data_IF_605508356371
#
_entry.id   IF_605508356371
#
_cell.length_a   1.000
_cell.length_b   1.000
_cell.length_c   1.000
_cell.angle_alpha   90.00
_cell.angle_beta   90.00
_cell.angle_gamma   90.00
#
_symmetry.space_group_name_H-M   'P 1'
#
loop_
_entity.id
_entity.type
_entity.pdbx_description
1 polymer ?
#
# COMPACT_ATOMS: atom_id res chain seq x y z
N UNK A 1 -23.54 12.37 -19.93
CA UNK A 1 -24.01 11.10 -19.27
C UNK A 1 -22.96 10.89 -18.69
N UNK A 2 -23.08 10.72 -17.18
CA UNK A 2 -22.28 10.37 -15.75
C UNK A 2 -21.90 9.07 -16.04
N UNK A 3 -21.01 8.35 -15.83
CA UNK A 3 -20.80 7.07 -15.77
C UNK A 3 -20.87 6.53 -14.67
N UNK A 4 -21.58 6.01 -14.05
CA UNK A 4 -21.69 5.62 -12.32
C UNK A 4 -20.55 4.57 -12.44
N UNK A 5 -19.42 4.79 -12.31
CA UNK A 5 -18.73 3.58 -11.59
C UNK A 5 -19.36 2.91 -10.64
N UNK A 6 -19.20 1.35 -11.20
CA UNK A 6 -20.17 0.19 -10.27
C UNK A 6 -19.19 0.40 -9.07
N UNK A 7 -19.67 0.78 -7.95
CA UNK A 7 -19.12 0.29 -6.76
C UNK A 7 -18.25 -0.68 -6.58
N UNK A 8 -17.18 -0.83 -6.73
CA UNK A 8 -15.88 -1.55 -6.31
C UNK A 8 -16.11 -2.01 -5.21
N UNK A 9 -16.51 -3.39 -4.90
CA UNK A 9 -16.21 -4.19 -3.41
C UNK A 9 -15.22 -3.93 -2.78
N UNK A 10 -15.33 -3.07 -1.90
CA UNK A 10 -14.18 -2.88 -0.74
C UNK A 10 -13.00 -2.17 -1.50
N UNK A 11 -13.46 -1.50 -2.46
CA UNK A 11 -12.66 -0.29 -3.13
C UNK A 11 -11.45 -1.20 -3.89
N UNK A 12 -11.32 -2.33 -4.10
CA UNK A 12 -9.98 -2.87 -4.18
C UNK A 12 -9.64 -2.45 -5.80
N UNK A 13 -8.50 -2.32 -5.74
CA UNK A 13 -7.81 -2.27 -7.19
C UNK A 13 -6.41 -3.03 -7.02
N UNK A 14 -6.02 -3.43 -8.43
CA UNK A 14 -4.70 -3.88 -8.64
C UNK A 14 -3.57 -2.86 -8.90
N UNK A 15 -2.83 -2.38 -8.37
CA UNK A 15 -1.63 -1.31 -8.64
C UNK A 15 -0.42 -1.80 -9.52
N UNK A 16 -0.07 -2.80 -9.35
CA UNK A 16 0.74 -3.96 -9.87
C UNK A 16 0.02 -5.18 -9.55
N UNK A 17 -0.64 -5.62 -11.34
CA UNK A 17 -0.95 -6.51 -11.49
C UNK A 17 -0.67 -8.20 -10.83
N UNK A 18 -1.76 -8.54 -9.70
CA UNK A 18 -1.61 -9.93 -9.02
C UNK A 18 -0.48 -9.95 -8.11
N UNK A 19 0.00 -8.34 -7.60
CA UNK A 19 0.91 -8.31 -7.17
C UNK A 19 0.63 -7.42 -5.56
N UNK A 20 0.60 -6.67 -6.04
CA UNK A 20 0.02 -5.47 -5.21
C UNK A 20 -1.26 -4.53 -5.63
N UNK A 21 -1.88 -4.53 -4.70
CA UNK A 21 -3.55 -3.22 -4.43
C UNK A 21 -3.85 -2.97 -3.43
N UNK A 22 -4.64 -1.72 -3.72
CA UNK A 22 -4.93 -1.15 -2.68
C UNK A 22 -6.57 -1.52 -2.45
N UNK A 23 -7.26 -1.46 -1.10
CA UNK A 23 -8.17 -1.24 -0.84
C UNK A 23 -8.97 -1.01 0.64
N UNK A 24 -10.16 -0.88 0.74
CA UNK A 24 -10.65 -0.70 2.04
C UNK A 24 -9.94 -1.95 2.98
N UNK A 25 -10.05 -1.44 4.35
CA UNK A 25 -9.69 -2.48 5.66
C UNK A 25 -10.64 -3.27 5.81
N UNK A 26 -10.43 -4.94 5.81
CA UNK A 26 -11.75 -5.94 5.83
C UNK A 26 -12.09 -5.55 7.74
N UNK A 27 -13.54 -5.36 7.35
CA UNK A 27 -14.25 -5.23 8.96
C UNK A 27 -15.07 -6.87 9.04
N UNK A 28 -14.83 -7.38 8.26
CA UNK A 28 -15.53 -9.17 8.79
C UNK A 28 -14.79 -10.14 7.67
N UNK A 29 -15.03 -11.05 8.06
CA UNK A 29 -14.77 -12.57 7.53
C UNK A 29 -15.00 -12.44 6.04
N UNK A 30 -16.25 -12.27 5.55
CA UNK A 30 -16.49 -12.02 4.21
C UNK A 30 -15.68 -11.45 3.46
N UNK A 31 -15.31 -9.98 4.21
CA UNK A 31 -14.36 -9.25 3.62
C UNK A 31 -13.01 -9.75 3.35
N UNK A 32 -12.57 -10.81 4.32
CA UNK A 32 -11.02 -11.51 4.25
C UNK A 32 -11.54 -12.16 3.10
N UNK A 33 -12.39 -13.41 3.35
CA UNK A 33 -12.80 -14.19 1.93
C UNK A 33 -12.93 -13.66 0.58
N UNK A 34 -13.16 -12.17 0.23
CA UNK A 34 -13.75 -11.72 -0.66
C UNK A 34 -11.96 -11.18 -1.59
N UNK A 35 -11.20 -10.63 -0.42
CA UNK A 35 -9.43 -10.50 -0.59
C UNK A 35 -8.92 -11.71 -1.18
N UNK A 36 -9.08 -12.59 -0.50
CA UNK A 36 -8.30 -14.01 -0.69
C UNK A 36 -8.96 -14.75 -1.89
N UNK A 37 -9.88 -14.83 -2.41
CA UNK A 37 -10.77 -15.10 -3.86
C UNK A 37 -10.00 -14.27 -4.79
N UNK A 38 -9.46 -12.90 -4.57
CA UNK A 38 -9.21 -12.38 -5.52
C UNK A 38 -7.36 -12.80 -5.73
N UNK A 39 -6.83 -13.89 -4.36
CA UNK A 39 -5.23 -13.93 -4.84
C UNK A 39 -5.01 -13.25 -3.86
N UNK A 40 -5.52 -12.65 -3.23
CA UNK A 40 -4.73 -12.01 -2.20
C UNK A 40 -4.11 -13.10 -0.86
N UNK A 41 -2.47 -12.98 -0.14
CA UNK A 41 -2.03 -14.08 0.36
C UNK A 41 -1.13 -13.07 1.45
N UNK A 42 -1.08 -11.99 1.44
CA UNK A 42 -0.84 -11.11 2.64
C UNK A 42 -1.65 -9.44 2.80
N UNK A 43 -1.66 -8.82 3.84
CA UNK A 43 -2.46 -7.61 3.72
C UNK A 43 -1.44 -6.40 5.08
N UNK A 44 -1.63 -5.49 4.36
CA UNK A 44 -1.39 -4.46 5.32
C UNK A 44 -2.25 -4.09 5.70
N UNK A 45 -2.89 -3.44 7.03
CA UNK A 45 -3.79 -2.84 7.72
C UNK A 45 -3.32 -1.64 8.62
N UNK A 46 -3.69 -0.32 8.35
CA UNK A 46 -3.36 1.03 9.49
C UNK A 46 -4.81 1.36 9.89
N UNK A 47 -5.95 0.81 10.13
CA UNK A 47 -6.76 1.02 10.58
C UNK A 47 -7.19 -0.07 11.64
N UNK A 48 -7.59 0.65 12.53
CA UNK A 48 -7.87 -0.03 14.26
C UNK A 48 -9.58 -0.71 13.77
N UNK A 49 -10.79 -0.50 13.33
CA UNK A 49 -11.79 -0.66 12.70
C UNK A 49 -11.68 -1.99 12.21
N UNK A 50 -10.66 -3.18 11.68
CA UNK A 50 -10.54 -3.93 11.10
C UNK A 50 -9.87 -5.25 11.46
N UNK A 51 -10.33 -6.71 11.22
CA UNK A 51 -10.20 -7.85 11.58
C UNK A 51 -8.81 -8.38 11.41
N UNK A 52 -7.65 -8.93 12.15
CA UNK A 52 -6.90 -9.52 11.26
C UNK A 52 -7.20 -10.71 10.61
N UNK A 53 -6.18 -11.07 9.41
CA UNK A 53 -6.15 -11.63 8.70
C UNK A 53 -5.91 -12.87 8.96
N UNK A 54 -5.25 -13.13 10.07
CA UNK A 54 -4.49 -14.30 10.59
C UNK A 54 -5.56 -14.84 12.09
N UNK A 55 -6.79 -14.86 11.86
CA UNK A 55 -7.86 -14.48 12.87
C UNK A 55 -7.70 -16.04 12.95
N UNK A 56 -8.26 -16.96 13.88
CA UNK A 56 -8.08 -17.94 13.96
C UNK A 56 -7.38 -19.19 13.02
N UNK A 57 -6.74 -19.05 12.18
CA UNK A 57 -6.05 -19.69 11.48
C UNK A 57 -7.18 -19.86 10.11
N UNK A 58 -7.96 -19.23 10.18
CA UNK A 58 -9.80 -19.28 9.07
C UNK A 58 -9.12 -18.99 7.61
N UNK A 59 -8.65 -17.71 7.48
CA UNK A 59 -7.60 -17.51 6.07
C UNK A 59 -6.15 -17.56 6.05
N UNK A 60 -5.67 -18.01 5.39
CA UNK A 60 -4.18 -18.62 4.83
C UNK A 60 -3.55 -16.94 4.64
N UNK A 61 -3.38 -16.02 5.01
CA UNK A 61 -3.05 -14.45 4.95
C UNK A 61 -2.09 -14.49 6.04
N UNK A 62 -0.76 -13.90 5.49
CA UNK A 62 -0.06 -13.22 6.27
C UNK A 62 -0.47 -11.44 6.85
N UNK A 63 -0.86 -11.44 8.26
CA UNK A 63 -1.16 -9.69 8.04
C UNK A 63 0.09 -8.87 9.06
N UNK A 64 -0.01 -8.24 8.02
CA UNK A 64 1.10 -6.39 9.03
C UNK A 64 -0.30 -5.58 9.62
N UNK A 65 -0.32 -4.98 10.76
CA UNK A 65 -0.66 -4.08 10.85
C UNK A 65 0.21 -2.73 11.71
N UNK A 66 -0.15 -1.59 11.16
CA UNK A 66 0.42 -0.66 10.84
C UNK A 66 -0.27 0.77 11.43
N UNK A 67 -0.66 0.93 12.51
CA UNK A 67 -1.71 2.00 12.39
C UNK A 67 -1.07 3.53 12.36
N UNK A 68 -1.56 3.91 11.73
CA UNK A 68 -2.11 5.43 11.15
C UNK A 68 -3.24 6.19 11.38
N UNK A 69 -2.78 7.47 12.31
CA UNK A 69 -4.08 8.23 12.58
C UNK A 69 -5.04 8.71 11.29
N UNK A 70 -6.24 8.62 11.43
CA UNK A 70 -6.71 9.17 10.10
C UNK A 70 -6.49 10.66 9.85
N UNK A 71 -6.62 10.53 8.27
CA UNK A 71 -6.20 12.31 7.58
C UNK A 71 -4.96 12.33 7.75
N UNK A 72 -3.89 11.88 8.55
CA UNK A 72 -2.43 11.57 8.15
C UNK A 72 -1.47 10.97 7.43
N UNK A 73 -0.38 11.23 7.09
CA UNK A 73 0.56 10.21 6.28
C UNK A 73 1.29 9.32 7.40
N UNK A 74 1.30 7.75 6.96
CA UNK A 74 2.32 7.32 7.80
C UNK A 74 3.52 8.02 7.72
N UNK A 75 3.75 7.87 8.94
CA UNK A 75 5.72 8.16 9.36
C UNK A 75 6.47 7.50 8.23
N UNK A 76 7.55 7.81 8.05
CA UNK A 76 8.57 7.34 6.82
C UNK A 76 9.67 6.00 7.32
N UNK A 77 9.72 6.11 8.76
CA UNK A 77 9.87 4.69 9.07
C UNK A 77 8.49 3.33 9.21
N UNK A 78 7.26 3.99 8.98
CA UNK A 78 6.27 2.81 9.17
C UNK A 78 6.36 2.96 7.35
N UNK A 79 6.38 3.70 7.02
CA UNK A 79 6.54 3.58 5.06
C UNK A 79 7.50 2.57 5.00
N UNK A 80 8.87 2.36 5.50
CA UNK A 80 9.89 1.70 5.56
C UNK A 80 9.50 0.43 5.47
N UNK A 81 9.12 0.00 7.07
CA UNK A 81 8.66 -1.43 7.33
C UNK A 81 7.57 -2.05 6.48
N UNK A 82 6.64 -0.97 6.33
CA UNK A 82 5.31 -1.37 5.26
C UNK A 82 6.09 -2.04 3.74
N UNK A 83 6.80 -1.20 3.15
CA UNK A 83 7.38 -0.99 2.01
C UNK A 83 8.48 -2.35 1.97
N UNK A 84 9.39 -2.79 3.14
CA UNK A 84 10.33 -4.31 3.29
C UNK A 84 9.44 -5.40 3.33
N UNK A 85 8.20 -5.24 3.65
CA UNK A 85 7.33 -6.38 4.25
C UNK A 85 6.82 -6.53 2.74
N UNK A 86 6.12 -5.79 2.21
CA UNK A 86 5.49 -5.73 0.86
C UNK A 86 6.45 -7.21 -0.38
N UNK A 87 7.70 -6.24 0.03
CA UNK A 87 9.03 -6.51 -0.89
C UNK A 87 9.71 -8.31 -0.77
N UNK A 88 9.17 -8.57 0.86
CA UNK A 88 9.35 -9.80 1.70
C UNK A 88 8.50 -11.11 0.80
N UNK A 89 7.07 -10.17 0.72
CA UNK A 89 5.45 -11.04 0.50
C UNK A 89 5.73 -11.39 -0.67
N UNK A 90 5.92 -10.30 -1.43
CA UNK A 90 6.36 -10.63 -3.17
C UNK A 90 6.89 -11.87 -3.52
N UNK A 91 8.51 -11.26 -3.15
CA UNK A 91 9.53 -12.73 -3.01
C UNK A 91 8.74 -13.84 -2.71
N UNK A 92 7.98 -14.36 -1.82
CA UNK A 92 7.13 -15.28 -1.71
C UNK A 92 6.28 -15.66 -2.25
N UNK A 93 5.56 -15.03 -3.46
CA UNK A 93 4.59 -14.93 -3.89
C UNK A 93 3.09 -14.91 -3.23
N UNK A 94 3.51 -13.71 -2.70
CA UNK A 94 1.80 -13.60 -1.81
C UNK A 94 2.03 -11.76 -2.40
N UNK A 95 0.55 -11.77 -3.14
CA UNK A 95 0.35 -10.48 -3.33
C UNK A 95 -0.43 -10.21 -2.09
N UNK A 96 -0.14 -8.14 -2.50
CA UNK A 96 -0.49 -7.59 -0.52
C UNK A 96 -1.46 -6.73 -0.81
N UNK A 97 -2.73 -6.44 -0.37
CA UNK A 97 -3.16 -5.48 -0.77
C UNK A 97 -2.92 -4.59 0.43
N UNK A 98 -2.63 -3.10 0.71
CA UNK A 98 -2.33 -2.13 1.38
C UNK A 98 -3.99 -1.50 1.33
N UNK A 99 -4.28 -1.33 2.91
CA UNK A 99 -5.57 -1.16 3.63
C UNK A 99 -5.30 0.25 4.76
N UNK A 100 -6.61 0.86 4.50
CA UNK A 100 -6.77 1.93 5.49
C UNK A 100 -8.31 1.71 6.16
N UNK A 101 -8.64 2.78 6.60
CA UNK A 101 -10.14 3.10 6.46
C UNK A 101 -10.64 2.84 5.08
N UNK A 102 -10.98 3.82 4.30
CA UNK A 102 -11.79 3.89 3.13
C UNK A 102 -11.31 3.26 1.87
N UNK A 103 -9.48 3.01 2.23
CA UNK A 103 -8.55 3.06 0.68
C UNK A 103 -7.91 3.64 0.10
N UNK A 104 -8.18 5.05 0.47
CA UNK A 104 -8.09 6.27 -0.50
C UNK A 104 -6.66 7.31 -0.06
N UNK A 105 -6.55 8.05 0.97
CA UNK A 105 -5.45 8.73 1.36
C UNK A 105 -4.62 7.73 1.88
N UNK A 106 -4.39 6.91 3.03
CA UNK A 106 -3.30 6.52 3.75
C UNK A 106 -2.27 5.21 2.70
N UNK A 107 -4.03 4.86 2.18
CA UNK A 107 -3.60 3.60 1.27
C UNK A 107 -2.63 4.41 0.02
N UNK A 108 -3.12 5.10 -0.30
CA UNK A 108 -2.25 6.05 -1.63
C UNK A 108 -1.61 6.39 -1.45
N UNK A 109 -1.19 6.93 -0.07
CA UNK A 109 0.93 7.23 -0.07
C UNK A 109 1.31 6.35 0.22
N UNK A 110 1.04 5.13 0.93
CA UNK A 110 1.56 3.79 0.89
C UNK A 110 2.05 3.23 -0.53
N UNK A 111 1.14 3.02 -1.24
CA UNK A 111 1.40 2.63 -2.48
C UNK A 111 2.26 3.51 -3.42
N UNK A 112 2.24 4.62 -3.47
CA UNK A 112 2.94 5.77 -4.38
C UNK A 112 4.02 5.72 -4.06
N UNK A 113 4.63 5.58 -2.55
CA UNK A 113 6.07 5.56 -1.61
C UNK A 113 6.54 4.52 -2.51
N UNK A 114 5.41 3.11 -2.87
CA UNK A 114 6.30 1.69 -2.98
C UNK A 114 6.38 2.19 -4.59
N UNK A 115 5.88 2.88 -5.69
CA UNK A 115 6.31 3.06 -7.21
C UNK A 115 7.33 3.97 -6.66
N UNK A 116 7.56 4.85 -5.98
CA UNK A 116 8.86 5.74 -5.65
C UNK A 116 10.23 4.57 -5.77
N UNK A 117 9.94 3.65 -4.43
CA UNK A 117 10.76 2.22 -3.94
C UNK A 117 11.14 1.75 -5.32
N UNK A 118 10.33 1.27 -6.39
CA UNK A 118 10.56 0.28 -7.45
C UNK A 118 11.17 1.69 -8.82
N UNK A 119 11.67 2.58 -8.23
CA UNK A 119 12.49 3.81 -9.22
C UNK A 119 11.13 4.73 -9.81
N UNK A 120 9.98 5.17 -9.36
CA UNK A 120 9.13 5.73 -10.05
C UNK A 120 9.79 6.92 -10.11
N UNK A 121 9.31 8.26 -10.38
CA UNK A 121 9.38 9.96 -9.54
C UNK A 121 8.14 10.09 -9.29
N UNK A 122 8.35 10.71 -7.98
CA UNK A 122 7.20 10.92 -7.04
C UNK A 122 6.32 11.43 -7.89
N UNK A 123 6.27 12.37 -8.43
CA UNK A 123 4.95 13.01 -9.05
C UNK A 123 4.71 12.07 -9.89
N UNK A 124 5.02 10.93 -10.67
CA UNK A 124 4.65 10.06 -11.48
C UNK A 124 3.42 8.81 -10.99
N UNK A 125 4.46 8.55 -9.81
CA UNK A 125 3.72 7.70 -8.60
C UNK A 125 2.34 8.31 -8.34
N UNK A 126 2.77 9.71 -7.69
CA UNK A 126 0.97 10.43 -7.11
C UNK A 126 0.06 10.51 -8.44
N UNK A 127 0.55 10.35 -9.51
CA UNK A 127 -0.34 10.44 -10.38
C UNK A 127 -1.08 9.73 -11.24
N UNK A 128 -0.45 8.38 -11.27
CA UNK A 128 -0.03 6.67 -11.49
C UNK A 128 -1.45 6.53 -10.23
N UNK A 129 -1.23 6.16 -9.20
CA UNK A 129 -2.28 6.14 -8.35
C UNK A 129 -3.61 7.05 -8.19
N UNK A 130 -3.88 7.87 -8.31
CA UNK A 130 -4.82 9.06 -8.60
C UNK A 130 -5.40 8.30 -9.81
N UNK A 131 -4.89 8.11 -11.10
CA UNK A 131 -5.75 7.50 -12.01
C UNK A 131 -6.02 6.31 -12.05
N UNK A 132 -5.24 5.42 -11.11
CA UNK A 132 -6.56 4.25 -11.14
C UNK A 132 -6.81 3.74 -10.19
N UNK A 133 -6.81 4.83 -8.85
CA UNK A 133 -7.79 5.14 -7.55
C UNK A 133 -8.27 6.85 -7.91
N UNK A 134 -9.44 7.04 -8.27
CA UNK A 134 -9.79 8.34 -8.30
C UNK A 134 -9.64 8.76 -6.54
N UNK A 135 -9.19 10.02 -6.13
CA UNK A 135 -9.44 10.67 -4.89
C UNK A 135 -7.91 10.41 -3.98
N UNK A 136 -7.45 9.17 -4.29
CA UNK A 136 -6.25 9.18 -3.51
C UNK A 136 -5.26 9.78 -3.21
N UNK A 137 -4.52 9.85 -2.23
CA UNK A 137 -3.80 10.73 -1.52
C UNK A 137 -4.39 12.26 -1.73
N UNK A 138 -5.08 12.24 -0.08
CA UNK A 138 -6.25 13.44 0.26
C UNK A 138 -5.61 14.64 0.42
N UNK A 139 -4.58 14.74 1.24
CA UNK A 139 -3.90 15.71 1.97
C UNK A 139 -2.48 16.48 1.17
N UNK A 140 -2.54 17.94 1.29
CA UNK A 140 -0.95 18.16 1.49
C UNK A 140 0.37 17.29 2.17
N UNK A 141 0.18 16.67 3.30
CA UNK A 141 1.62 16.26 3.85
C UNK A 141 0.93 14.90 3.63
N UNK A 142 0.30 14.08 2.68
CA UNK A 142 0.19 13.06 2.44
C UNK A 142 0.88 12.65 0.93
N UNK A 143 0.85 13.66 -0.13
CA UNK A 143 1.42 14.34 -0.95
C UNK A 143 3.28 14.35 -0.96
N UNK A 144 3.32 15.27 0.21
CA UNK A 144 4.62 15.74 0.62
C UNK A 144 5.37 13.97 1.28
N UNK A 145 5.02 13.33 1.87
CA UNK A 145 5.48 12.25 2.44
C UNK A 145 5.98 11.56 1.54
N UNK A 146 5.35 11.50 0.44
CA UNK A 146 5.79 10.75 -1.12
C UNK A 146 7.49 11.25 -1.51
N UNK A 147 7.54 12.96 -1.48
CA UNK A 147 8.68 13.16 -1.69
C UNK A 147 9.77 13.11 -1.33
N UNK A 148 9.16 13.71 -0.02
CA UNK A 148 10.23 12.85 1.52
C UNK A 148 10.68 11.51 1.96
N UNK A 149 10.10 10.72 1.21
CA UNK A 149 10.74 9.34 0.98
C UNK A 149 11.49 9.01 -0.02
N UNK A 150 11.30 9.74 -1.49
CA UNK A 150 12.26 9.56 -2.13
C UNK A 150 13.66 10.22 -1.78
N UNK A 151 13.75 11.66 -1.60
CA UNK A 151 14.47 11.99 -1.31
C UNK A 151 15.86 11.22 0.16
N UNK A 152 14.86 10.23 1.05
CA UNK A 152 15.37 9.20 1.24
C UNK A 152 16.13 8.13 0.70
N UNK A 153 15.51 7.89 -0.02
CA UNK A 153 15.10 6.75 -0.89
C UNK A 153 16.84 6.44 -1.50
N UNK A 154 16.90 7.99 -2.48
CA UNK A 154 17.72 8.20 -3.25
C UNK A 154 19.01 8.21 -2.36
N UNK A 155 19.13 9.26 -0.96
CA UNK A 155 20.34 9.34 -0.06
C UNK A 155 20.61 7.28 0.54
N UNK A 156 19.88 6.73 0.23
CA UNK A 156 20.91 5.27 0.41
C UNK A 156 21.13 4.78 -0.73
N UNK A 157 20.76 5.05 -1.94
CA UNK A 157 21.39 4.04 -2.86
C UNK A 157 22.71 4.84 -3.70
N UNK A 158 23.28 5.89 -3.21
CA UNK A 158 24.08 7.10 -3.08
C UNK A 158 25.31 5.98 -1.85
N UNK A 159 25.28 5.35 -1.02
CA UNK A 159 25.78 4.65 -0.24
C UNK A 159 26.48 3.11 -0.56
N UNK A 160 25.78 2.54 -1.68
CA UNK A 160 26.38 1.19 -2.21
C UNK A 160 27.22 1.82 -3.69
N UNK A 161 27.76 2.97 -4.07
CA UNK A 161 28.60 3.23 -4.54
C UNK A 161 29.75 3.54 -4.52
N UNK A 162 30.31 2.73 -3.31
CA UNK A 162 32.11 2.89 -2.95
C UNK A 162 32.88 1.72 -2.69
N UNK A 163 32.87 1.49 -3.40
CA UNK A 163 33.94 0.02 -3.10
C UNK A 163 34.59 0.16 -4.41
N UNK A 164 35.72 0.78 -4.77
CA UNK A 164 36.70 0.40 -5.65
C UNK A 164 36.99 -0.50 -6.42
N UNK A 165 37.22 -1.99 -6.99
CA UNK A 165 37.22 -2.95 -6.73
C UNK A 165 38.82 -3.07 -6.91
N UNK A 166 39.60 -4.11 -6.01
CA UNK A 166 41.02 -3.99 -6.05
C UNK A 166 41.30 -5.10 -6.99
#
# INVERSE_FOLDING_TARGET
MRSEEALKRMNFDWILQNELAGSQGPASLEDLSYLHHQGVRAIIRMEKQTIAADTENLVDMVDMFEMVPDFTPPKLEQIKRMIAFIDEQLKANRPVPVSCYAGIGRTGTVLACYLVHRGAIPDDAIYRIRKLRPGSIETPEQEETVFRYARLANSQSDNFMTEPDC
#
